data_IF_842942779489
#
_entry.id   IF_842942779489
#
_cell.length_a   1.000
_cell.length_b   1.000
_cell.length_c   1.000
_cell.angle_alpha   90.00
_cell.angle_beta   90.00
_cell.angle_gamma   90.00
#
_symmetry.space_group_name_H-M   'P 1'
#
loop_
_entity.id
_entity.type
_entity.pdbx_description
1 polymer ?
#
# COMPACT_ATOMS: atom_id res chain seq x y z
N UNK A 1 1.71 16.49 12.19
CA UNK A 1 2.02 16.03 11.34
C UNK A 1 1.19 16.30 10.13
N UNK A 2 2.45 16.24 8.98
CA UNK A 2 1.10 15.97 7.37
C UNK A 2 1.72 14.42 7.14
N UNK A 3 0.20 14.09 6.85
CA UNK A 3 0.49 12.02 6.30
C UNK A 3 -0.30 12.77 4.92
N UNK A 4 0.42 11.87 3.94
CA UNK A 4 -0.15 11.28 2.98
C UNK A 4 -0.82 10.09 3.09
N UNK A 5 -2.28 10.22 2.56
CA UNK A 5 -3.05 9.17 2.84
C UNK A 5 -2.91 9.24 0.96
N UNK A 6 -2.93 7.24 0.61
CA UNK A 6 -3.15 7.04 -0.83
C UNK A 6 -4.16 6.18 -0.95
N UNK A 7 -5.16 6.01 -1.48
CA UNK A 7 -5.74 4.61 -2.14
C UNK A 7 -5.97 4.25 -4.05
N UNK A 8 -6.44 3.34 -4.04
CA UNK A 8 -6.49 3.22 -5.61
C UNK A 8 -8.19 3.17 -6.26
N UNK A 9 -9.05 3.34 -4.96
CA UNK A 9 -10.37 3.21 -5.69
C UNK A 9 -11.29 3.93 -5.11
N UNK A 10 -12.12 4.99 -5.24
CA UNK A 10 -13.18 5.62 -4.89
C UNK A 10 -13.96 5.16 -3.72
N UNK A 11 -14.31 4.04 -3.44
CA UNK A 11 -14.99 3.47 -2.33
C UNK A 11 -13.83 3.44 -0.87
N UNK A 12 -12.41 2.74 -1.34
CA UNK A 12 -11.55 3.25 -0.51
C UNK A 12 -11.18 4.80 0.26
N UNK A 13 -11.40 5.75 -0.83
CA UNK A 13 -11.18 7.18 -0.23
C UNK A 13 -12.35 7.16 0.65
N UNK A 14 -13.44 7.10 0.12
CA UNK A 14 -14.85 7.65 1.13
C UNK A 14 -14.70 6.92 2.02
N UNK A 15 -13.78 6.17 2.72
CA UNK A 15 -13.93 5.50 4.27
C UNK A 15 -13.17 6.33 4.46
N UNK A 16 -11.66 6.45 4.11
CA UNK A 16 -11.08 7.18 5.01
C UNK A 16 -11.49 8.69 4.91
N UNK A 17 -12.19 9.48 4.22
CA UNK A 17 -12.60 10.50 4.08
C UNK A 17 -13.52 11.00 5.21
N UNK A 18 -14.38 10.11 5.65
CA UNK A 18 -15.15 10.26 6.28
C UNK A 18 -14.92 10.41 8.01
N UNK A 19 -13.06 9.99 7.92
CA UNK A 19 -12.75 10.11 9.20
C UNK A 19 -12.43 11.61 9.18
N UNK A 20 -12.24 12.04 8.52
CA UNK A 20 -11.58 13.45 8.48
C UNK A 20 -12.21 14.30 9.06
N UNK A 21 -11.78 15.66 9.15
CA UNK A 21 -12.28 16.67 10.01
C UNK A 21 -12.21 17.69 9.16
N UNK A 22 -13.28 19.06 9.11
CA UNK A 22 -12.32 20.15 8.14
C UNK A 22 -12.01 20.30 6.62
N UNK A 23 -12.76 18.92 6.30
CA UNK A 23 -12.49 18.94 4.82
C UNK A 23 -12.47 19.99 3.71
N UNK A 24 -11.50 19.73 2.89
CA UNK A 24 -11.64 20.78 1.69
C UNK A 24 -10.81 19.80 0.16
N UNK A 25 -11.95 19.38 -0.64
CA UNK A 25 -11.68 19.02 -1.69
C UNK A 25 -11.05 19.79 -2.58
N UNK A 26 -10.63 19.88 -3.48
CA UNK A 26 -9.75 20.35 -4.59
C UNK A 26 -8.91 19.31 -5.81
N UNK A 27 -8.59 20.16 -6.62
CA UNK A 27 -8.05 19.13 -7.82
C UNK A 27 -6.94 19.93 -8.23
N UNK A 28 -5.62 19.41 -8.23
CA UNK A 28 -4.23 19.54 -8.74
C UNK A 28 -3.81 18.76 -9.78
N UNK A 29 -3.47 19.25 -10.64
CA UNK A 29 -2.83 18.17 -12.02
C UNK A 29 -3.90 17.35 -12.01
N UNK A 30 -3.52 16.11 -12.74
CA UNK A 30 -4.60 15.36 -12.86
C UNK A 30 -5.69 14.56 -11.72
N UNK A 31 -4.84 14.91 -10.24
CA UNK A 31 -5.22 14.28 -9.40
C UNK A 31 -6.30 14.80 -8.90
N UNK A 32 -7.15 14.53 -7.71
CA UNK A 32 -8.17 14.80 -6.66
C UNK A 32 -7.80 14.54 -5.50
N UNK A 33 -7.82 15.75 -4.48
CA UNK A 33 -7.09 15.63 -3.24
C UNK A 33 -8.15 16.01 -1.88
N UNK A 34 -8.50 15.20 -0.97
CA UNK A 34 -9.42 15.87 0.19
C UNK A 34 -8.04 15.83 1.12
N UNK A 35 -7.90 17.70 1.62
CA UNK A 35 -7.40 18.16 2.63
C UNK A 35 -8.17 17.92 3.85
N UNK A 36 -8.12 17.56 5.20
CA UNK A 36 -8.36 17.19 6.42
C UNK A 36 -7.79 17.12 7.30
N UNK A 37 -8.03 16.86 8.95
CA UNK A 37 -7.41 16.63 9.81
C UNK A 37 -7.92 15.33 10.87
N UNK A 38 -7.17 14.77 11.52
CA UNK A 38 -7.36 14.14 12.13
C UNK A 38 -6.21 14.32 13.68
N UNK A 39 -7.29 14.57 14.80
CA UNK A 39 -6.61 14.89 15.70
C UNK A 39 -5.17 16.17 15.18
N UNK A 40 -4.46 16.23 15.43
CA UNK A 40 -2.85 17.05 15.33
C UNK A 40 -2.29 17.08 14.01
N UNK A 41 -3.18 16.17 13.69
CA UNK A 41 -2.67 15.68 11.96
C UNK A 41 -3.16 16.24 11.24
N UNK A 42 -2.47 16.81 9.71
CA UNK A 42 -2.96 17.47 8.51
C UNK A 42 -3.08 16.21 7.89
N UNK A 43 -4.27 15.64 6.96
CA UNK A 43 -4.27 14.78 6.28
C UNK A 43 -4.34 15.21 4.63
N UNK A 44 -3.20 14.74 3.76
CA UNK A 44 -3.79 14.90 2.56
C UNK A 44 -4.50 12.95 1.65
N UNK A 45 -5.50 13.34 1.54
CA UNK A 45 -6.00 11.82 0.95
C UNK A 45 -6.37 11.99 -0.51
N UNK A 46 -5.64 11.39 -1.32
CA UNK A 46 -5.90 11.19 -2.58
C UNK A 46 -6.59 9.85 -2.88
N UNK A 47 -6.58 9.84 -4.35
CA UNK A 47 -7.05 9.03 -4.75
C UNK A 47 -6.22 8.56 -5.97
N UNK A 48 -4.97 7.14 -6.70
CA UNK A 48 -4.09 7.52 -7.53
C UNK A 48 -4.92 6.76 -8.43
N UNK A 49 -5.83 5.60 -8.38
CA UNK A 49 -6.00 4.84 -9.44
C UNK A 49 -5.21 3.62 -9.70
N UNK A 50 -5.76 2.62 -10.23
CA UNK A 50 -5.53 1.10 -9.94
C UNK A 50 -4.05 1.03 -10.56
N UNK A 51 -3.05 0.18 -10.28
CA UNK A 51 -2.10 -0.55 -10.87
C UNK A 51 -0.91 0.49 -10.64
N UNK A 52 0.63 0.10 -11.28
CA UNK A 52 1.55 0.53 -10.59
C UNK A 52 1.78 1.52 -11.52
N UNK A 53 1.66 2.02 -12.52
CA UNK A 53 1.82 3.02 -13.17
C UNK A 53 0.64 4.56 -12.61
N UNK A 54 -0.45 4.33 -12.68
CA UNK A 54 -1.26 5.65 -11.54
C UNK A 54 -0.71 5.31 -10.19
N UNK A 55 -0.18 4.57 -9.53
CA UNK A 55 0.26 4.45 -8.27
C UNK A 55 1.63 5.27 -8.01
N UNK A 56 2.32 5.06 -9.05
CA UNK A 56 3.68 6.00 -9.32
C UNK A 56 3.43 7.55 -9.23
N UNK A 57 2.60 7.77 -10.32
CA UNK A 57 2.13 9.29 -10.92
C UNK A 57 1.80 9.87 -9.31
N UNK A 58 0.69 8.96 -9.03
CA UNK A 58 0.01 9.49 -7.87
C UNK A 58 0.85 9.98 -6.40
N UNK A 59 1.85 8.88 -6.51
CA UNK A 59 2.73 9.13 -5.48
C UNK A 59 3.81 9.93 -5.58
N UNK A 60 4.38 10.25 -6.88
CA UNK A 60 5.64 11.41 -6.65
C UNK A 60 4.89 12.86 -6.77
N UNK A 61 3.56 13.01 -7.49
CA UNK A 61 2.64 14.05 -7.16
C UNK A 61 2.63 14.84 -5.85
N UNK A 62 1.69 13.42 -5.11
CA UNK A 62 1.80 13.93 -3.58
C UNK A 62 2.89 14.37 -3.16
N UNK A 63 3.82 13.64 -3.51
CA UNK A 63 5.11 13.98 -1.88
C UNK A 63 5.67 15.17 -2.35
N UNK A 64 5.86 15.20 -4.39
CA UNK A 64 6.25 16.44 -4.64
C UNK A 64 5.49 18.06 -4.12
N UNK A 65 4.24 18.39 -4.09
CA UNK A 65 3.29 18.87 -3.93
C UNK A 65 3.25 19.36 -2.66
N UNK A 66 2.84 18.25 -1.97
CA UNK A 66 2.52 18.46 -0.43
C UNK A 66 3.61 18.20 0.86
N UNK A 67 4.72 17.67 0.10
CA UNK A 67 5.50 17.62 0.81
C UNK A 67 5.29 16.75 2.44
N UNK A 68 5.06 15.15 2.41
CA UNK A 68 4.47 15.09 3.51
C UNK A 68 5.36 14.43 4.57
N UNK A 69 5.36 14.38 5.78
CA UNK A 69 6.53 14.06 6.58
C UNK A 69 6.33 12.25 6.78
N UNK A 70 5.28 11.31 6.47
CA UNK A 70 4.56 10.12 6.04
C UNK A 70 3.93 10.02 4.74
N UNK A 71 4.04 8.87 4.04
CA UNK A 71 3.06 8.15 3.57
C UNK A 71 1.80 7.24 3.72
N UNK A 72 1.24 7.06 3.71
CA UNK A 72 0.17 5.87 4.00
C UNK A 72 -0.42 4.88 2.78
N UNK A 73 -0.17 4.07 2.66
CA UNK A 73 -1.10 3.22 1.58
C UNK A 73 -2.21 1.75 2.28
N UNK A 74 -3.43 2.81 1.52
CA UNK A 74 -4.76 1.61 2.20
C UNK A 74 -5.36 1.39 1.42
N UNK A 75 -6.19 0.19 1.60
CA UNK A 75 -6.91 -0.04 0.37
C UNK A 75 -7.50 -1.85 0.92
N UNK A 76 -7.58 -2.81 -0.22
CA UNK A 76 -7.91 -3.77 0.01
C UNK A 76 -6.87 -4.83 -0.50
N UNK A 77 -7.05 -5.64 -0.04
CA UNK A 77 -5.59 -6.98 -0.54
C UNK A 77 -6.39 -8.04 -0.76
N UNK A 78 -5.55 -9.19 -1.99
CA UNK A 78 -5.76 -10.35 -1.95
C UNK A 78 -5.36 -11.24 -1.00
N UNK A 79 -5.99 -12.09 0.23
CA UNK A 79 -4.93 -12.77 0.83
C UNK A 79 -4.08 -14.24 0.39
N UNK A 80 -3.16 -14.36 0.13
CA UNK A 80 -1.76 -15.22 -0.28
C UNK A 80 -2.09 -16.48 1.38
N UNK A 81 -2.07 -15.93 2.40
CA UNK A 81 -1.72 -17.18 3.79
C UNK A 81 -3.58 -17.73 4.12
N UNK A 82 -3.47 -19.05 4.13
CA UNK A 82 -4.64 -19.41 4.73
C UNK A 82 -4.82 -18.99 6.80
N UNK A 83 -3.73 -17.84 7.10
CA UNK A 83 -4.05 -17.78 8.50
C UNK A 83 -4.51 -16.41 8.87
N UNK A 84 -5.01 -16.14 7.22
CA UNK A 84 -5.57 -14.91 6.94
C UNK A 84 -7.04 -15.09 6.74
N UNK A 85 -8.27 -14.24 7.90
CA UNK A 85 -9.63 -13.96 7.74
C UNK A 85 -9.95 -12.98 6.40
N UNK A 86 -11.20 -13.29 6.35
CA UNK A 86 -11.73 -11.99 5.43
C UNK A 86 -12.11 -10.76 6.65
N UNK A 87 -11.85 -9.58 6.51
CA UNK A 87 -11.68 -8.00 7.07
C UNK A 87 -10.07 -8.28 8.48
N UNK A 88 -9.86 -9.34 7.88
CA UNK A 88 -8.15 -9.47 8.39
C UNK A 88 -7.46 -7.79 8.16
N UNK A 89 -6.45 -7.31 9.06
CA UNK A 89 -5.54 -6.33 8.58
C UNK A 89 -4.48 -6.71 8.53
N UNK A 90 -3.86 -6.65 7.17
CA UNK A 90 -2.21 -7.13 6.79
C UNK A 90 -1.44 -5.28 6.93
N UNK A 91 -0.49 -4.94 7.77
CA UNK A 91 0.57 -4.15 7.98
C UNK A 91 1.88 -4.94 7.41
N UNK A 92 2.31 -4.21 6.76
CA UNK A 92 3.63 -5.07 5.97
C UNK A 92 5.03 -4.34 6.34
N UNK A 93 5.77 -5.18 6.65
CA UNK A 93 7.21 -4.77 6.95
C UNK A 93 7.95 -4.35 5.69
N UNK A 94 7.49 -5.60 4.73
CA UNK A 94 8.37 -5.29 3.44
C UNK A 94 7.53 -5.57 2.36
N UNK A 95 7.56 -4.91 1.34
CA UNK A 95 7.23 -5.04 0.26
C UNK A 95 8.17 -5.76 -0.99
N UNK A 96 7.24 -6.62 -1.99
CA UNK A 96 7.74 -7.26 -3.23
C UNK A 96 6.90 -7.36 -4.48
N UNK A 97 8.04 -6.88 -5.48
CA UNK A 97 7.30 -7.14 -6.82
C UNK A 97 6.65 -9.02 -7.07
N UNK A 98 6.03 -9.21 -7.44
CA UNK A 98 5.68 -10.53 -7.78
C UNK A 98 5.46 -10.67 -9.19
N UNK A 99 6.00 -10.06 -10.30
CA UNK A 99 5.51 -9.83 -11.66
C UNK A 99 7.04 -9.49 -12.01
N UNK A 100 8.09 -8.98 -11.51
CA UNK A 100 9.36 -8.83 -11.47
C UNK A 100 10.48 -9.60 -12.10
N UNK A 101 11.10 -9.44 -13.13
CA UNK A 101 12.30 -10.26 -13.40
C UNK A 101 12.98 -9.54 -14.76
N UNK A 102 14.16 -9.44 -13.92
CA UNK A 102 15.53 -8.54 -14.42
C UNK A 102 16.69 -9.59 -14.53
N UNK A 103 16.08 -10.56 -14.84
CA UNK A 103 17.46 -11.53 -15.18
C UNK A 103 18.37 -11.97 -14.09
N UNK A 104 19.45 -13.39 -14.69
CA UNK A 104 20.39 -13.27 -13.89
C UNK A 104 21.22 -12.68 -12.77
N UNK A 105 21.58 -12.95 -11.90
CA UNK A 105 22.02 -11.89 -10.99
C UNK A 105 20.82 -11.45 -9.99
N UNK A 106 19.77 -10.91 -10.33
CA UNK A 106 18.69 -10.20 -9.69
C UNK A 106 18.00 -11.59 -8.99
N UNK A 107 17.77 -10.75 -7.66
CA UNK A 107 16.25 -11.83 -7.07
C UNK A 107 15.00 -11.29 -7.89
N UNK A 108 14.21 -12.77 -7.73
CA UNK A 108 13.10 -12.97 -8.08
C UNK A 108 12.02 -11.49 -7.46
N UNK A 109 11.51 -10.72 -8.43
CA UNK A 109 10.96 -9.41 -7.59
C UNK A 109 11.66 -8.35 -7.57
N UNK A 110 12.77 -8.27 -7.53
CA UNK A 110 13.83 -7.61 -7.90
C UNK A 110 14.08 -6.23 -9.09
N UNK A 111 14.19 -5.24 -8.79
CA UNK A 111 14.29 -4.37 -10.19
C UNK A 111 15.48 -4.15 -9.79
N UNK A 112 16.60 -4.27 -10.84
CA UNK A 112 18.02 -4.24 -11.30
C UNK A 112 18.47 -3.00 -10.72
N UNK A 113 19.46 -2.88 -10.00
CA UNK A 113 20.12 -1.63 -9.04
C UNK A 113 19.33 -1.30 -7.82
N UNK A 114 17.89 -1.55 -7.57
CA UNK A 114 17.17 -1.08 -6.33
C UNK A 114 17.37 -2.93 -5.12
N UNK A 115 16.75 -2.43 -3.79
CA UNK A 115 16.40 -3.36 -3.10
C UNK A 115 15.72 -4.64 -3.53
N UNK A 116 15.56 -6.04 -3.26
CA UNK A 116 14.92 -6.66 -3.68
C UNK A 116 13.65 -6.34 -3.11
N UNK A 117 13.69 -6.27 -1.93
CA UNK A 117 12.52 -6.05 -1.15
C UNK A 117 12.43 -4.05 -0.58
N UNK A 118 11.44 -3.69 -0.41
CA UNK A 118 11.08 -2.28 -0.01
C UNK A 118 10.59 -2.22 1.36
N UNK A 119 11.26 -1.85 2.15
CA UNK A 119 11.16 -1.49 3.59
C UNK A 119 9.88 -0.35 3.69
N UNK A 120 9.10 -0.52 4.52
CA UNK A 120 7.74 0.19 5.70
C UNK A 120 8.89 1.07 6.57
N UNK A 121 8.28 1.73 7.00
CA UNK A 121 8.67 2.48 8.50
C UNK A 121 8.36 1.76 9.21
N UNK A 122 9.46 1.18 10.49
CA UNK A 122 9.44 0.51 11.11
C UNK A 122 8.72 1.07 12.06
N UNK A 123 8.89 2.36 12.67
CA UNK A 123 7.80 2.95 14.14
C UNK A 123 6.61 3.83 13.34
N UNK A 124 6.10 3.23 12.39
CA UNK A 124 4.53 3.46 11.94
C UNK A 124 4.39 1.93 11.85
N UNK A 125 5.19 0.75 11.06
CA UNK A 125 4.64 -0.72 11.56
C UNK A 125 4.29 -1.47 13.08
N UNK A 126 5.28 -0.82 14.26
CA UNK A 126 5.17 -0.97 15.26
C UNK A 126 3.76 -0.14 16.31
N UNK A 127 3.78 0.77 15.33
CA UNK A 127 2.34 1.71 15.76
C UNK A 127 0.94 1.16 15.33
N UNK A 128 1.23 0.84 14.69
CA UNK A 128 -0.41 -0.75 13.80
C UNK A 128 -0.44 -1.54 14.34
N UNK A 129 0.94 -2.26 14.76
CA UNK A 129 0.64 -3.55 15.30
C UNK A 129 0.25 -3.58 16.98
N UNK A 130 0.88 -2.27 17.35
CA UNK A 130 0.61 -2.16 19.06
C UNK A 130 -0.80 -1.58 18.94
N UNK A 131 -1.98 -1.74 18.18
CA UNK A 131 -3.45 -1.20 18.41
C UNK A 131 -4.40 -2.22 18.61
N UNK A 132 -4.93 -1.58 20.04
CA UNK A 132 -5.96 -2.92 20.65
C UNK A 132 -7.29 -2.62 19.96
N UNK A 133 -7.87 -3.83 18.71
CA UNK A 133 -9.04 -3.43 18.10
C UNK A 133 -9.42 -4.73 18.08
N UNK A 134 -10.42 -5.10 17.73
CA UNK A 134 -11.25 -6.44 17.23
C UNK A 134 -11.02 -7.20 16.51
N UNK A 135 -10.43 -6.46 15.27
CA UNK A 135 -9.79 -6.73 13.98
C UNK A 135 -8.82 -7.45 13.89
N UNK A 136 -8.41 -8.76 14.03
CA UNK A 136 -6.76 -8.93 13.81
C UNK A 136 -6.00 -7.93 12.79
N UNK A 137 -4.92 -7.97 13.56
CA UNK A 137 -3.71 -7.27 12.75
C UNK A 137 -2.81 -7.69 13.05
N UNK A 138 -2.17 -8.48 11.18
CA UNK A 138 -1.15 -9.54 11.17
C UNK A 138 0.18 -8.51 10.07
N UNK A 139 1.53 -8.37 10.56
CA UNK A 139 2.34 -8.23 10.14
C UNK A 139 3.17 -9.28 9.32
N UNK A 140 3.46 -8.80 7.82
CA UNK A 140 4.10 -9.16 6.90
C UNK A 140 4.69 -8.97 5.69
N UNK A 141 5.07 -9.77 5.03
CA UNK A 141 5.04 -9.26 3.41
C UNK A 141 3.85 -8.71 2.67
N UNK A 142 3.96 -8.16 1.58
CA UNK A 142 2.47 -7.81 0.93
C UNK A 142 3.40 -8.03 -0.62
N UNK A 143 3.05 -8.97 -1.66
CA UNK A 143 3.70 -9.26 -2.76
C UNK A 143 2.46 -8.41 -3.91
N UNK A 144 3.34 -7.60 -4.11
CA UNK A 144 2.60 -6.26 -5.38
C UNK A 144 3.12 -6.54 -7.05
N UNK A 145 1.78 -6.34 -7.48
CA UNK A 145 2.36 -6.33 -9.35
C UNK A 145 0.89 -6.02 -10.04
N UNK A 146 0.79 -5.85 -11.26
CA UNK A 146 -0.18 -5.19 -12.24
C UNK A 146 -1.03 -6.49 -12.92
N UNK A 147 -1.47 -7.07 -11.74
CA UNK A 147 -2.54 -8.36 -12.05
C UNK A 147 -3.39 -8.35 -11.57
N UNK A 148 -4.58 -8.29 -11.20
CA UNK A 148 -5.96 -8.82 -10.58
C UNK A 148 -5.74 -10.43 -10.34
N UNK A 149 -5.11 -10.52 -9.24
CA UNK A 149 -5.19 -12.49 -8.94
C UNK A 149 -6.37 -12.87 -8.30
N UNK A 150 -7.61 -13.12 -9.26
CA UNK A 150 -8.42 -13.80 -9.22
C UNK A 150 -8.09 -16.04 -8.70
N UNK A 151 -7.37 -16.57 -9.44
CA UNK A 151 -7.20 -17.71 -9.51
C UNK A 151 -6.12 -18.58 -8.32
N UNK A 152 -6.63 -19.70 -7.79
CA UNK A 152 -5.70 -19.63 -7.09
C UNK A 152 -4.55 -20.58 -7.19
N UNK A 153 -4.54 -21.05 -8.26
CA UNK A 153 -3.21 -21.80 -8.99
C UNK A 153 -2.00 -20.47 -8.97
N UNK A 154 -2.33 -19.28 -9.53
CA UNK A 154 -1.70 -17.70 -9.21
C UNK A 154 -0.90 -17.56 -8.02
N UNK A 155 -2.03 -17.48 -6.78
CA UNK A 155 -1.66 -17.44 -5.35
C UNK A 155 -0.90 -18.19 -4.93
N UNK A 156 -0.99 -19.71 -5.67
CA UNK A 156 0.04 -20.57 -4.98
C UNK A 156 1.19 -19.99 -5.61
N UNK A 157 1.50 -19.98 -6.67
CA UNK A 157 3.00 -19.76 -7.37
C UNK A 157 3.21 -18.60 -7.09
N UNK A 158 2.67 -17.28 -6.42
CA UNK A 158 3.01 -16.45 -5.76
C UNK A 158 3.71 -16.53 -4.02
N UNK A 159 3.13 -17.82 -3.40
CA UNK A 159 3.39 -18.26 -2.51
C UNK A 159 5.08 -19.02 -2.38
N UNK A 160 5.11 -20.19 -3.64
CA UNK A 160 6.04 -20.69 -3.50
C UNK A 160 7.11 -20.26 -3.66
N UNK A 161 7.43 -18.57 -4.68
CA UNK A 161 8.17 -17.79 -4.59
C UNK A 161 8.52 -16.91 -3.37
N UNK A 162 6.96 -16.87 -2.38
CA UNK A 162 7.36 -15.64 -1.48
C UNK A 162 6.57 -16.78 -0.19
N UNK A 163 7.41 -17.47 0.54
CA UNK A 163 6.93 -17.74 1.37
C UNK A 163 5.90 -17.21 2.50
N UNK A 164 6.71 -16.60 2.85
CA UNK A 164 6.14 -15.10 3.89
C UNK A 164 4.83 -14.35 3.48
N UNK A 165 4.63 -14.65 1.98
CA UNK A 165 3.69 -13.75 1.66
C UNK A 165 2.50 -13.71 2.40
N UNK A 166 2.09 -12.98 2.54
CA UNK A 166 0.54 -12.58 3.64
C UNK A 166 -0.72 -12.36 2.39
N UNK A 167 -0.26 -11.14 1.55
CA UNK A 167 -1.58 -10.42 0.52
C UNK A 167 -0.68 -10.11 -0.78
N UNK A 168 -1.76 -9.78 -1.82
CA UNK A 168 -1.40 -8.83 -3.07
C UNK A 168 -2.07 -8.21 -3.50
N UNK A 169 -1.71 -7.63 -3.85
CA UNK A 169 -2.36 -6.04 -4.40
C UNK A 169 -1.50 -5.77 -5.57
N UNK A 170 -2.09 -4.52 -6.20
CA UNK A 170 -1.16 -3.98 -7.45
C UNK A 170 -0.92 -2.54 -7.23
N UNK A 171 -0.60 -2.05 -5.94
CA UNK A 171 -0.25 -0.43 -5.79
C UNK A 171 0.83 -0.35 -5.16
N UNK A 172 1.14 -1.24 -4.15
CA UNK A 172 2.17 -1.07 -2.50
C UNK A 172 3.73 -1.14 -3.59
N UNK A 173 3.94 -1.88 -4.33
CA UNK A 173 4.91 -1.82 -4.83
C UNK A 173 5.55 -0.66 -5.87
N UNK A 174 4.89 -0.24 -6.48
CA UNK A 174 5.13 0.80 -7.08
C UNK A 174 5.33 2.46 -5.97
N UNK A 175 4.21 2.69 -5.21
CA UNK A 175 4.14 3.48 -3.54
C UNK A 175 5.71 3.40 -3.42
N UNK A 176 5.65 1.64 -2.55
CA UNK A 176 6.86 1.74 -1.79
C UNK A 176 8.24 1.82 -3.08
N UNK A 177 8.48 1.67 -3.65
CA UNK A 177 9.90 2.09 -4.82
C UNK A 177 9.68 3.65 -4.62
N UNK A 178 8.74 4.42 -5.02
CA UNK A 178 8.75 5.83 -5.38
C UNK A 178 9.20 6.56 -3.97
N UNK A 179 8.25 6.22 -2.53
CA UNK A 179 8.83 6.36 -0.86
C UNK A 179 10.49 5.96 -1.45
N UNK A 180 11.19 5.02 -1.57
CA UNK A 180 12.28 4.78 -1.65
C UNK A 180 13.20 6.33 -2.47
N UNK A 181 13.00 5.88 -3.14
CA UNK A 181 13.81 6.98 -4.25
C UNK A 181 13.51 8.21 -3.57
N UNK A 182 12.39 8.78 -3.45
CA UNK A 182 12.41 10.57 -2.51
C UNK A 182 12.96 10.26 -0.87
N UNK A 183 13.09 9.18 -0.42
CA UNK A 183 13.52 8.96 1.00
C UNK A 183 11.93 9.35 2.04
N UNK A 184 10.98 8.92 1.46
CA UNK A 184 10.17 9.31 2.18
C UNK A 184 9.47 8.04 2.92
N UNK A 185 9.22 7.97 4.31
CA UNK A 185 8.58 7.23 5.22
C UNK A 185 7.48 6.32 4.74
N UNK A 186 6.95 5.41 5.03
CA UNK A 186 6.01 4.80 4.33
C UNK A 186 5.24 3.48 5.26
N UNK A 187 3.46 3.67 5.43
CA UNK A 187 3.22 2.66 5.79
C UNK A 187 2.22 1.78 4.93
N UNK A 188 2.02 0.39 4.79
CA UNK A 188 0.82 -0.02 4.00
C UNK A 188 0.30 -1.49 4.66
N UNK A 189 -1.51 -0.71 4.88
CA UNK A 189 -2.46 -1.33 5.42
C UNK A 189 -3.47 -1.34 4.55
N UNK A 190 -3.37 -2.97 4.39
CA UNK A 190 -4.54 -3.66 3.90
C UNK A 190 -5.62 -4.54 4.49
N UNK A 191 -6.93 -4.55 4.13
CA UNK A 191 -7.81 -5.15 5.03
C UNK A 191 -8.11 -6.29 3.48
N UNK A 192 -7.56 -7.79 3.87
CA UNK A 192 -8.42 -8.62 3.07
C UNK A 192 -10.05 -8.59 2.50
N UNK A 193 -9.91 -8.60 1.85
CA UNK A 193 -11.13 -8.38 0.48
C UNK A 193 -11.82 -9.42 0.51
N UNK A 194 -13.33 -9.63 0.42
CA UNK A 194 -14.08 -11.00 0.38
C UNK A 194 -13.56 -11.48 -1.03
N UNK A 195 -13.35 -12.58 -1.49
CA UNK A 195 -12.80 -13.41 -2.73
C UNK A 195 -14.26 -13.37 -3.28
N UNK A 196 -14.38 -12.25 -4.73
CA UNK A 196 -15.48 -12.39 -5.74
C UNK A 196 -15.46 -13.85 -6.14
N UNK A 197 -16.08 -14.39 -5.49
CA UNK A 197 -16.50 -15.52 -6.91
C UNK A 197 -17.20 -15.46 -8.09
#
# INVERSE_FOLDING_TARGET
MKIGIITAMSSEQKQVAQLLENKKEYTEGPFQYTEGSIRNNTIILMKCGIGKVNAAAGTVELIRTFQPDCVISTGVAGGIDSCLKIMDVVVSRQIVYHDVWCGEGNMYGQIQGLPARFEGNATLFDCAMSLDTPTAIHGGLICSGDKFITDRSELNDIKEKFHEGLAVDMESGAIAQICYIYKVPVSYTHLRAHETT
#
